data_IF_814899578578
#
_entry.id   IF_814899578578
#
_cell.length_a   1.000
_cell.length_b   1.000
_cell.length_c   1.000
_cell.angle_alpha   90.00
_cell.angle_beta   90.00
_cell.angle_gamma   90.00
#
_symmetry.space_group_name_H-M   'P 1'
#
loop_
_entity.id
_entity.type
_entity.pdbx_description
1 polymer ?
#
# COMPACT_ATOMS: atom_id res chain seq x y z
N UNK A 1 11.21 -7.08 14.31
CA UNK A 1 10.93 -5.96 14.19
C UNK A 1 10.72 -5.58 12.39
N UNK A 2 11.15 -5.80 11.53
CA UNK A 2 11.62 -5.95 10.46
C UNK A 2 10.70 -6.24 9.20
N UNK A 3 9.82 -7.66 9.99
CA UNK A 3 8.53 -8.42 9.48
C UNK A 3 6.95 -7.74 9.66
N UNK A 4 7.29 -7.03 10.51
CA UNK A 4 5.80 -5.88 10.91
C UNK A 4 5.92 -4.94 10.19
N UNK A 5 7.23 -4.48 9.61
CA UNK A 5 7.30 -2.86 8.85
C UNK A 5 6.97 -3.88 7.35
N UNK A 6 7.15 -5.00 7.07
CA UNK A 6 7.09 -4.81 5.82
C UNK A 6 5.61 -5.73 5.38
N UNK A 7 4.77 -5.98 6.76
CA UNK A 7 3.64 -6.78 6.82
C UNK A 7 2.87 -4.76 6.27
N UNK A 8 3.10 -4.03 7.25
CA UNK A 8 2.28 -2.70 7.11
C UNK A 8 2.69 -1.93 6.20
N UNK A 9 3.77 -2.14 5.40
CA UNK A 9 3.75 -1.75 3.88
C UNK A 9 3.11 -2.37 2.89
N UNK A 10 3.32 -3.85 2.46
CA UNK A 10 2.43 -4.35 1.45
C UNK A 10 1.13 -4.76 2.01
N UNK A 11 0.54 -4.60 2.78
CA UNK A 11 -0.84 -5.05 3.10
C UNK A 11 -1.37 -4.32 3.62
N UNK A 12 -2.85 -4.37 3.60
CA UNK A 12 -3.79 -3.36 4.67
C UNK A 12 -4.51 -4.11 5.73
N UNK A 13 -3.19 -4.84 5.96
CA UNK A 13 -3.85 -5.49 7.43
C UNK A 13 -4.40 -4.53 8.58
N UNK A 14 -4.83 -5.15 9.67
CA UNK A 14 -5.53 -4.45 10.85
C UNK A 14 -4.02 -4.85 11.62
N UNK A 15 -3.64 -3.66 12.58
CA UNK A 15 -2.60 -3.18 13.35
C UNK A 15 -2.41 -4.71 14.23
N UNK A 16 -3.82 -5.11 14.83
CA UNK A 16 -3.72 -6.55 15.71
C UNK A 16 -3.46 -7.55 15.33
N UNK A 17 -3.68 -7.60 14.05
CA UNK A 17 -3.63 -9.03 13.23
C UNK A 17 -1.88 -9.21 12.75
N UNK A 18 -1.43 -8.08 12.63
CA UNK A 18 -0.61 -7.90 12.27
C UNK A 18 1.19 -8.13 13.49
N UNK A 19 0.19 -7.88 14.65
CA UNK A 19 0.52 -7.89 16.02
C UNK A 19 0.71 -9.38 16.14
N UNK A 20 0.03 -10.07 15.68
CA UNK A 20 -0.18 -11.76 16.49
C UNK A 20 0.47 -12.14 15.28
N UNK A 21 0.33 -12.05 13.83
CA UNK A 21 1.32 -12.20 12.96
C UNK A 21 3.03 -12.48 13.36
N UNK A 22 3.21 -11.34 14.23
CA UNK A 22 4.97 -10.98 14.11
C UNK A 22 5.18 -11.84 15.71
N UNK A 23 4.38 -12.20 16.25
CA UNK A 23 4.04 -12.87 17.67
C UNK A 23 3.94 -11.97 18.91
N UNK A 24 3.05 -11.04 18.85
CA UNK A 24 2.64 -10.06 19.93
C UNK A 24 1.50 -10.51 20.54
N UNK A 25 0.86 -10.90 21.62
CA UNK A 25 -0.15 -11.51 21.93
C UNK A 25 -0.85 -9.88 22.54
N UNK A 26 -0.30 -9.09 22.69
CA UNK A 26 -0.83 -7.78 22.94
C UNK A 26 -0.76 -6.26 21.91
N UNK A 27 -1.78 -6.12 21.06
CA UNK A 27 -1.31 -5.07 20.09
C UNK A 27 -0.79 -3.57 19.94
N UNK A 28 -1.08 -3.37 22.05
CA UNK A 28 -0.65 -2.13 22.22
C UNK A 28 0.81 -2.29 22.43
N UNK A 29 1.20 -3.46 23.12
CA UNK A 29 2.49 -3.57 23.44
C UNK A 29 3.71 -3.34 22.29
N UNK A 30 2.60 -3.97 21.06
CA UNK A 30 3.72 -4.17 19.81
C UNK A 30 3.48 -2.20 19.19
N UNK A 31 2.58 -1.96 19.48
CA UNK A 31 2.46 -0.39 18.56
C UNK A 31 3.65 0.45 19.73
N UNK A 32 3.64 0.29 20.70
CA UNK A 32 4.31 0.95 21.46
C UNK A 32 6.06 0.49 21.32
N UNK A 33 6.26 -0.95 21.01
CA UNK A 33 7.39 -1.34 20.08
C UNK A 33 7.98 -0.66 19.42
N UNK A 34 7.01 -0.58 18.17
CA UNK A 34 7.03 -0.64 16.54
C UNK A 34 7.20 1.37 17.28
N UNK A 35 6.90 2.16 17.08
CA UNK A 35 7.39 3.28 17.80
C UNK A 35 8.68 3.81 18.24
N UNK A 36 8.69 2.84 19.29
CA UNK A 36 10.20 2.88 20.09
C UNK A 36 11.31 2.33 19.01
N UNK A 37 11.08 1.50 17.89
CA UNK A 37 12.11 1.06 17.48
C UNK A 37 11.92 2.13 15.86
N UNK A 38 10.62 2.48 15.34
CA UNK A 38 10.42 3.12 14.33
C UNK A 38 10.71 4.42 13.80
N UNK A 39 10.49 4.95 15.90
CA UNK A 39 10.01 6.78 15.85
C UNK A 39 8.90 6.70 15.44
N UNK A 40 7.92 6.32 14.94
CA UNK A 40 6.49 6.41 14.76
C UNK A 40 5.85 5.27 14.70
N UNK A 41 4.44 5.71 14.93
CA UNK A 41 3.26 4.79 15.47
C UNK A 41 3.44 3.89 13.67
N UNK A 42 2.69 2.46 14.05
CA UNK A 42 2.23 1.82 12.80
C UNK A 42 1.25 2.43 11.33
N UNK A 43 0.55 3.47 12.23
CA UNK A 43 -0.63 4.06 11.08
C UNK A 43 0.29 5.15 10.85
N UNK A 44 1.09 5.86 11.36
CA UNK A 44 1.44 7.09 10.77
C UNK A 44 3.14 6.53 9.63
N UNK A 45 3.41 5.37 9.94
CA UNK A 45 4.04 4.19 8.71
C UNK A 45 3.84 4.01 7.48
N UNK A 46 2.25 3.84 7.89
CA UNK A 46 1.46 3.76 6.41
C UNK A 46 0.97 4.51 5.86
N UNK A 47 0.51 6.16 6.61
CA UNK A 47 0.23 6.92 6.29
C UNK A 47 1.42 7.32 5.35
N UNK A 48 2.60 7.30 5.78
CA UNK A 48 3.93 7.74 5.23
C UNK A 48 4.04 7.30 4.02
N UNK A 49 3.86 6.07 3.51
CA UNK A 49 4.08 5.06 2.30
C UNK A 49 2.84 5.39 1.53
N UNK A 50 1.12 5.68 1.95
CA UNK A 50 0.62 5.88 0.86
C UNK A 50 0.88 7.93 0.18
N UNK A 51 1.58 8.32 0.96
CA UNK A 51 2.44 9.89 0.60
C UNK A 51 3.12 9.30 0.06
N UNK A 52 4.24 8.41 -0.19
CA UNK A 52 5.46 8.26 -0.88
C UNK A 52 4.88 7.99 -2.00
N UNK A 53 4.31 6.96 -2.26
CA UNK A 53 3.66 5.86 -3.59
C UNK A 53 2.63 7.34 -4.28
N UNK A 54 2.33 8.17 -3.58
CA UNK A 54 1.18 9.28 -4.23
C UNK A 54 2.75 10.33 -4.67
N UNK A 55 3.66 10.57 -4.10
CA UNK A 55 4.80 11.65 -4.45
C UNK A 55 5.53 11.19 -5.88
N UNK A 56 5.89 9.44 -5.79
CA UNK A 56 6.54 8.54 -6.86
C UNK A 56 5.34 8.63 -7.91
N UNK A 57 4.64 8.73 -7.60
CA UNK A 57 3.56 8.62 -8.92
C UNK A 57 3.14 10.07 -9.84
N UNK A 58 3.35 11.12 -9.00
CA UNK A 58 3.28 12.58 -9.50
C UNK A 58 4.72 12.89 -10.70
N UNK A 59 5.64 11.81 -10.23
CA UNK A 59 6.53 12.40 -11.01
C UNK A 59 6.45 12.00 -12.39
N UNK A 60 5.88 10.56 -12.08
CA UNK A 60 5.51 9.52 -13.62
C UNK A 60 4.42 10.29 -14.56
N UNK A 61 3.22 10.88 -14.18
CA UNK A 61 2.03 10.72 -15.07
C UNK A 61 2.03 12.47 -15.81
N UNK A 62 3.15 12.50 -16.75
CA UNK A 62 2.35 13.85 -17.69
C UNK A 62 1.41 12.85 -18.48
N UNK A 63 0.31 12.72 -18.26
CA UNK A 63 -0.64 13.02 -18.92
C UNK A 63 -1.98 12.25 -18.83
N UNK A 64 -2.09 11.63 -17.58
CA UNK A 64 -3.88 10.72 -17.30
C UNK A 64 -3.32 10.74 -15.43
N UNK A 65 -4.10 11.61 -14.80
CA UNK A 65 -4.59 11.39 -13.24
C UNK A 65 -5.19 9.94 -13.08
N UNK A 66 -4.74 8.89 -12.44
CA UNK A 66 -5.25 7.85 -11.93
C UNK A 66 -5.66 8.50 -10.47
N UNK A 67 -6.56 8.79 -9.48
CA UNK A 67 -6.80 8.78 -7.85
C UNK A 67 -7.67 7.29 -7.87
N UNK A 68 -7.14 6.82 -6.64
CA UNK A 68 -8.29 5.92 -6.61
C UNK A 68 -7.97 5.78 -5.10
N UNK A 69 -8.80 6.07 -4.67
CA UNK A 69 -9.22 5.93 -2.96
C UNK A 69 -10.20 4.82 -3.31
N UNK A 70 -9.58 3.57 -3.01
CA UNK A 70 -10.40 2.09 -2.34
C UNK A 70 -9.20 1.23 -1.90
N UNK A 71 -9.03 0.63 -0.47
CA UNK A 71 -8.06 -0.58 -0.17
C UNK A 71 -8.62 -1.83 0.05
N UNK A 72 -10.18 -2.30 -0.64
CA UNK A 72 -10.23 -3.69 -0.61
C UNK A 72 -9.55 -4.59 -1.92
N UNK A 73 -9.35 -3.97 -2.84
CA UNK A 73 -8.66 -5.20 -3.93
C UNK A 73 -7.76 -5.11 -3.52
N UNK A 74 -6.99 -6.80 -3.64
CA UNK A 74 -5.79 -7.10 -3.69
C UNK A 74 -5.37 -6.64 -4.49
N UNK A 75 -3.55 -7.02 -4.62
CA UNK A 75 -2.22 -6.56 -5.53
C UNK A 75 -2.60 -7.14 -7.29
N UNK A 76 -3.02 -8.09 -6.65
CA UNK A 76 -3.05 -9.36 -7.89
C UNK A 76 -4.39 -8.95 -8.71
N UNK A 77 -5.56 -8.50 -8.01
CA UNK A 77 -6.66 -7.74 -8.76
C UNK A 77 -6.14 -6.72 -9.58
N UNK A 78 -5.24 -5.62 -8.85
CA UNK A 78 -5.29 -4.80 -9.69
C UNK A 78 -4.07 -4.60 -10.50
N UNK A 79 -3.31 -5.62 -10.58
CA UNK A 79 -2.26 -5.82 -11.76
C UNK A 79 -3.06 -6.32 -12.84
N UNK A 80 -4.03 -7.50 -13.03
CA UNK A 80 -5.45 -7.90 -13.85
C UNK A 80 -5.68 -6.39 -14.33
N UNK A 81 -6.25 -5.76 -13.55
CA UNK A 81 -6.90 -4.34 -13.69
C UNK A 81 -6.70 -3.97 -14.62
N UNK A 82 -5.04 -3.03 -14.48
CA UNK A 82 -4.36 -2.44 -15.31
C UNK A 82 -4.00 -3.23 -16.47
N UNK A 83 -3.87 -4.50 -16.39
CA UNK A 83 -3.49 -5.26 -17.94
C UNK A 83 -4.94 -5.33 -18.63
N UNK A 84 -6.09 -5.03 -18.09
CA UNK A 84 -7.51 -5.11 -18.84
C UNK A 84 -7.37 -3.74 -19.54
N UNK A 85 -6.89 -3.06 -18.80
CA UNK A 85 -7.25 -1.47 -19.03
C UNK A 85 -6.10 -0.87 -20.09
N UNK A 86 -5.25 -1.32 -20.37
CA UNK A 86 -3.82 -0.75 -20.98
C UNK A 86 -4.11 -2.04 -22.01
N UNK A 87 -4.83 -3.18 -22.25
CA UNK A 87 -4.87 -4.05 -23.10
C UNK A 87 -5.79 -2.87 -24.12
N UNK A 88 -7.40 -2.06 -23.40
CA UNK A 88 -8.49 -1.54 -24.44
C UNK A 88 -7.77 0.08 -24.48
N UNK A 89 -6.70 0.51 -24.18
CA UNK A 89 -6.60 1.87 -24.29
C UNK A 89 -5.40 1.58 -25.65
N UNK A 90 -4.41 0.11 -25.99
CA UNK A 90 -4.01 0.20 -26.75
C UNK A 90 -4.81 -0.63 -28.13
N UNK A 91 -6.24 -1.07 -27.99
CA UNK A 91 -6.73 -1.82 -28.72
C UNK A 91 -7.42 -0.15 -29.48
N UNK A 92 -7.88 0.85 -28.75
CA UNK A 92 -8.07 1.70 -29.01
C UNK A 92 -7.78 2.73 -29.66
N UNK A 93 -6.35 2.40 -29.64
CA UNK A 93 -5.00 4.04 -31.04
C UNK A 93 -4.74 3.06 -31.99
N UNK A 94 -5.24 1.72 -32.64
CA UNK A 94 -4.97 1.50 -33.87
C UNK A 94 -6.05 1.49 -34.57
N UNK A 95 -7.10 2.47 -34.60
CA UNK A 95 -8.03 3.06 -35.20
C UNK A 95 -7.76 4.57 -36.68
N UNK A 96 -6.40 4.84 -36.52
CA UNK A 96 -6.14 5.70 -37.16
C UNK A 96 -5.31 5.18 -38.65
#
# INVERSE_FOLDING_TARGET
>A
MEKAKDLIAGTNTRNYEIAEAVGYSDPHYFSYCFKKYYKMSPNEFREKLSIKISAVMLHVASGHSVTFKNPSLSPVGYYLKIIQLTSILLLSNKKV
#
